data_IF_866630357386
#
_entry.id   IF_866630357386
#
_cell.length_a   1.000
_cell.length_b   1.000
_cell.length_c   1.000
_cell.angle_alpha   90.00
_cell.angle_beta   90.00
_cell.angle_gamma   90.00
#
_symmetry.space_group_name_H-M   'P 1'
#
loop_
_entity.id
_entity.type
_entity.pdbx_description
1 polymer ?
#
# COMPACT_ATOMS: atom_id res chain seq x y z
N UNK A 1 22.64 -15.21 16.59
CA UNK A 1 21.53 -14.83 17.59
C UNK A 1 20.84 -13.60 17.09
N UNK A 2 21.52 -13.05 16.46
CA UNK A 2 20.73 -11.64 15.59
C UNK A 2 20.21 -11.84 14.58
N UNK A 3 20.55 -12.89 13.20
CA UNK A 3 20.09 -12.84 12.80
C UNK A 3 18.68 -14.25 12.96
N UNK A 4 19.07 -15.22 13.86
CA UNK A 4 18.08 -16.08 14.05
C UNK A 4 16.62 -15.39 14.69
N UNK A 5 16.99 -14.80 15.65
CA UNK A 5 15.85 -13.49 15.71
C UNK A 5 15.22 -12.64 15.03
N UNK A 6 15.68 -11.89 13.92
CA UNK A 6 15.20 -11.63 12.65
C UNK A 6 14.15 -12.59 12.11
N UNK A 7 14.86 -13.64 11.97
CA UNK A 7 14.03 -14.50 10.92
C UNK A 7 12.76 -15.39 11.84
N UNK A 8 12.96 -15.30 12.83
CA UNK A 8 11.64 -15.48 14.01
C UNK A 8 10.60 -14.32 13.91
N UNK A 9 11.19 -13.12 14.23
CA UNK A 9 9.99 -11.86 13.68
C UNK A 9 9.59 -11.59 12.45
N UNK A 10 10.24 -11.87 11.37
CA UNK A 10 9.52 -12.01 9.78
C UNK A 10 8.87 -13.40 9.49
N UNK A 11 8.67 -13.99 10.15
CA UNK A 11 7.92 -15.28 10.33
C UNK A 11 6.59 -14.92 11.28
N UNK A 12 6.50 -14.34 12.01
CA UNK A 12 5.59 -13.99 12.50
C UNK A 12 5.09 -12.82 12.31
N UNK A 13 5.95 -12.14 11.41
CA UNK A 13 5.13 -10.57 10.53
C UNK A 13 4.20 -10.75 9.48
N UNK A 14 4.43 -12.06 8.81
CA UNK A 14 3.94 -12.51 7.87
C UNK A 14 2.21 -13.59 7.84
N UNK A 15 2.53 -13.98 9.21
CA UNK A 15 1.53 -14.68 9.85
C UNK A 15 0.57 -13.18 10.49
N UNK A 16 1.12 -12.42 11.25
CA UNK A 16 0.48 -11.46 11.71
C UNK A 16 -0.64 -10.56 10.08
N UNK A 17 0.33 -10.53 9.56
CA UNK A 17 -0.52 -9.98 8.67
C UNK A 17 -1.16 -10.91 7.77
N UNK A 18 -1.28 -12.11 7.51
CA UNK A 18 -2.06 -12.94 7.46
C UNK A 18 -3.25 -12.71 8.13
N UNK A 19 -3.56 -12.99 9.29
CA UNK A 19 -4.73 -13.01 10.57
C UNK A 19 -5.40 -11.98 9.99
N UNK A 20 -4.84 -10.72 9.45
CA UNK A 20 -5.85 -9.69 8.76
C UNK A 20 -6.60 -9.95 8.06
N UNK A 21 -6.69 -11.00 7.05
CA UNK A 21 -7.46 -11.33 5.61
C UNK A 21 -9.13 -11.55 6.45
N UNK A 22 -9.18 -12.02 7.70
CA UNK A 22 -10.71 -12.12 8.27
C UNK A 22 -11.35 -10.73 8.43
N UNK A 23 -9.90 -9.81 8.73
CA UNK A 23 -10.56 -8.19 9.59
C UNK A 23 -10.81 -7.38 8.48
N UNK A 24 -12.11 -7.08 8.70
CA UNK A 24 -12.85 -5.35 7.75
C UNK A 24 -12.22 -3.93 7.77
N UNK A 25 -11.59 -3.21 7.45
CA UNK A 25 -10.71 -2.04 7.63
C UNK A 25 -11.68 -1.31 7.64
N UNK A 26 -11.72 -0.75 9.19
CA UNK A 26 -12.58 0.61 9.62
C UNK A 26 -12.69 1.56 8.39
N UNK A 27 -13.75 2.29 7.77
CA UNK A 27 -13.85 3.44 7.62
C UNK A 27 -13.90 4.38 9.19
N UNK A 28 -13.89 5.62 9.12
CA UNK A 28 -13.47 6.39 10.06
C UNK A 28 -13.55 8.20 9.03
N UNK A 29 -13.37 8.75 10.20
CA UNK A 29 -13.20 10.34 9.64
C UNK A 29 -11.67 10.47 10.11
N UNK A 30 -11.19 10.56 9.76
CA UNK A 30 -9.20 10.76 10.12
C UNK A 30 -9.34 12.59 10.76
N UNK A 31 -10.13 13.23 10.30
CA UNK A 31 -9.82 14.31 11.27
C UNK A 31 -9.97 14.70 12.61
N UNK A 32 -10.55 12.96 13.32
CA UNK A 32 -10.52 12.36 15.09
C UNK A 32 -9.78 11.58 14.99
N UNK A 33 -8.32 11.33 13.95
CA UNK A 33 -7.64 10.41 14.39
C UNK A 33 -6.41 11.30 14.86
N UNK A 34 -5.65 10.87 16.44
CA UNK A 34 -4.67 11.29 16.89
C UNK A 34 -3.61 11.25 16.09
N UNK A 35 -2.40 11.50 16.30
CA UNK A 35 -0.49 11.87 15.47
C UNK A 35 -0.29 10.51 16.60
N UNK A 36 0.14 9.49 16.37
CA UNK A 36 0.47 8.50 16.82
C UNK A 36 1.89 8.24 17.30
N UNK A 37 2.25 8.25 18.78
CA UNK A 37 3.41 8.44 19.57
C UNK A 37 4.59 7.89 18.59
N UNK A 38 4.54 6.89 17.43
CA UNK A 38 5.87 6.70 16.90
C UNK A 38 6.01 7.62 15.27
N UNK A 39 4.78 8.58 15.50
CA UNK A 39 4.98 9.19 14.29
C UNK A 39 6.30 9.82 14.54
N UNK A 40 7.64 10.69 13.16
CA UNK A 40 8.61 10.85 13.35
C UNK A 40 8.61 12.27 11.99
N UNK A 41 8.35 13.42 12.56
CA UNK A 41 7.41 14.32 11.46
C UNK A 41 9.14 14.25 10.55
N UNK A 42 11.03 14.32 10.91
CA UNK A 42 11.36 14.17 10.57
C UNK A 42 11.61 13.08 9.31
N UNK A 43 11.59 11.99 8.98
CA UNK A 43 11.29 11.41 8.90
C UNK A 43 9.86 11.16 7.32
N UNK A 44 9.21 11.70 7.94
CA UNK A 44 8.04 12.17 7.00
C UNK A 44 8.36 13.39 6.09
N UNK A 45 9.02 14.28 6.34
CA UNK A 45 9.45 15.61 5.56
C UNK A 45 10.36 14.72 4.70
N UNK A 46 11.23 14.16 5.32
CA UNK A 46 12.32 13.67 4.34
C UNK A 46 12.16 12.94 3.56
N UNK A 47 10.75 11.79 3.56
CA UNK A 47 10.14 11.14 2.21
C UNK A 47 9.25 12.20 1.45
N UNK A 48 9.14 13.36 1.45
CA UNK A 48 8.48 14.17 0.51
C UNK A 48 9.44 14.69 -0.10
N UNK A 49 10.87 14.99 0.40
CA UNK A 49 11.89 15.49 -0.71
C UNK A 49 12.43 14.61 -1.60
N UNK A 50 12.49 13.19 -0.92
CA UNK A 50 12.73 12.26 -1.98
C UNK A 50 11.75 12.19 -2.76
N UNK A 51 10.53 12.09 -2.48
CA UNK A 51 9.51 12.32 -3.47
C UNK A 51 9.71 13.06 -4.87
N UNK A 52 9.90 14.64 -3.88
CA UNK A 52 10.18 15.71 -5.16
C UNK A 52 11.47 15.55 -5.87
N UNK A 53 12.74 15.10 -5.61
CA UNK A 53 13.68 14.76 -6.21
C UNK A 53 13.62 13.22 -6.87
N UNK A 54 13.22 12.58 -6.83
CA UNK A 54 13.02 11.31 -7.30
C UNK A 54 11.53 10.84 -7.92
N UNK A 55 10.83 12.06 -8.50
CA UNK A 55 9.68 11.72 -8.62
C UNK A 55 9.03 10.87 -9.60
N UNK A 56 9.69 11.14 -10.62
CA UNK A 56 9.67 9.70 -11.80
C UNK A 56 9.84 8.29 -10.97
N UNK A 57 10.95 8.33 -11.05
CA UNK A 57 11.22 7.04 -9.85
C UNK A 57 10.88 6.41 -8.70
N UNK A 58 10.01 7.22 -8.34
CA UNK A 58 8.81 6.51 -7.35
C UNK A 58 7.84 6.43 -7.64
N UNK A 59 7.04 7.07 -8.55
CA UNK A 59 6.08 6.82 -9.49
C UNK A 59 5.88 5.73 -10.24
N UNK A 60 7.39 5.43 -10.72
CA UNK A 60 7.81 4.17 -11.18
C UNK A 60 7.63 2.88 -10.57
N UNK A 61 8.28 3.01 -9.33
CA UNK A 61 8.35 2.08 -8.46
C UNK A 61 6.79 2.02 -7.75
N UNK A 62 5.82 2.87 -7.79
CA UNK A 62 4.36 2.41 -7.70
C UNK A 62 3.63 1.78 -8.55
N UNK A 63 3.72 2.12 -9.69
CA UNK A 63 3.19 1.70 -11.30
C UNK A 63 3.55 0.21 -11.01
N UNK A 64 5.36 -0.18 -10.72
CA UNK A 64 5.35 -1.64 -10.83
C UNK A 64 5.05 -2.44 -10.17
N UNK A 65 4.55 -1.96 -8.62
CA UNK A 65 3.99 -2.79 -7.60
C UNK A 65 2.55 -2.87 -7.53
N UNK A 66 1.56 -1.79 -7.76
CA UNK A 66 0.18 -1.89 -8.59
C UNK A 66 -0.01 -3.13 -9.54
N UNK A 67 1.26 -2.60 -10.71
CA UNK A 67 0.71 -4.26 -11.63
C UNK A 67 0.98 -5.49 -10.94
N UNK A 68 2.04 -5.58 -10.10
CA UNK A 68 1.78 -6.99 -9.12
C UNK A 68 0.70 -7.26 -8.70
N UNK A 69 0.16 -6.02 -7.80
CA UNK A 69 -0.94 -5.99 -6.65
C UNK A 69 -2.35 -7.05 -7.88
N UNK A 70 -1.84 -6.44 -9.22
CA UNK A 70 -3.20 -7.81 -9.98
C UNK A 70 -3.06 -9.08 -9.27
N UNK A 71 -2.00 -9.84 -9.26
CA UNK A 71 -2.14 -11.18 -9.16
C UNK A 71 -2.83 -11.58 -7.98
N UNK A 72 -3.53 -10.93 -7.01
CA UNK A 72 -4.22 -10.66 -6.03
C UNK A 72 -6.26 -10.94 -6.77
N UNK A 73 -6.78 -12.06 -6.87
CA UNK A 73 -7.89 -12.10 -7.42
C UNK A 73 -8.84 -11.46 -6.37
N UNK A 74 -8.88 -10.88 -4.95
CA UNK A 74 -10.00 -10.93 -4.34
C UNK A 74 -9.57 -8.84 -4.62
N UNK A 75 -8.45 -8.73 -4.93
CA UNK A 75 -8.45 -7.15 -5.13
C UNK A 75 -8.90 -6.69 -6.48
N UNK A 76 -8.98 -7.42 -7.50
CA UNK A 76 -9.35 -7.42 -9.03
C UNK A 76 -10.74 -7.58 -8.35
N UNK A 77 -11.72 -8.42 -8.13
CA UNK A 77 -13.04 -8.37 -8.00
C UNK A 77 -13.21 -7.37 -7.16
N UNK A 78 -12.33 -6.82 -6.06
CA UNK A 78 -13.20 -5.86 -5.56
C UNK A 78 -13.03 -4.17 -6.47
N UNK A 79 -11.90 -3.94 -7.15
CA UNK A 79 -11.84 -3.13 -8.60
C UNK A 79 -12.95 -3.26 -9.14
N UNK A 80 -12.99 -4.47 -10.27
CA UNK A 80 -14.18 -4.87 -10.94
C UNK A 80 -15.72 -4.14 -10.32
N UNK A 81 -15.48 -4.85 -9.39
CA UNK A 81 -17.05 -4.34 -8.52
C UNK A 81 -17.74 -2.67 -8.59
N UNK A 82 -16.38 -1.97 -8.82
CA UNK A 82 -16.68 -0.03 -8.57
C UNK A 82 -17.03 0.07 -10.29
N UNK A 83 -16.86 -0.24 -11.11
CA UNK A 83 -17.55 -0.29 -12.67
C UNK A 83 -16.66 0.42 -13.26
N UNK A 84 -15.16 1.35 -12.67
CA UNK A 84 -14.45 1.73 -13.35
C UNK A 84 -13.16 1.60 -13.91
N UNK A 85 -13.09 0.17 -14.27
CA UNK A 85 -12.37 -0.87 -14.87
C UNK A 85 -12.74 -1.18 -16.31
N UNK A 86 -14.14 -1.32 -16.69
CA UNK A 86 -14.86 -1.57 -17.97
C UNK A 86 -14.46 -1.44 -19.51
N UNK A 87 -13.54 -0.37 -19.52
CA UNK A 87 -12.95 0.45 -20.61
C UNK A 87 -11.40 1.02 -20.83
N UNK A 88 -10.63 0.65 -21.30
CA UNK A 88 -9.25 1.89 -21.32
C UNK A 88 -9.33 2.82 -20.60
N UNK A 89 -10.10 3.80 -21.46
CA UNK A 89 -10.34 4.88 -20.84
C UNK A 89 -10.84 5.39 -19.20
N UNK A 90 -11.78 4.53 -18.96
CA UNK A 90 -11.68 4.77 -17.13
C UNK A 90 -10.81 3.73 -16.49
N UNK A 91 -9.92 3.20 -16.68
CA UNK A 91 -8.72 2.34 -16.60
C UNK A 91 -7.41 3.50 -16.22
N UNK A 92 -7.19 4.48 -17.18
CA UNK A 92 -6.80 5.42 -17.54
C UNK A 92 -6.92 6.59 -16.03
N UNK A 93 -8.11 6.80 -16.51
CA UNK A 93 -8.60 7.56 -15.23
C UNK A 93 -8.77 7.19 -14.25
N UNK A 94 -9.05 5.96 -13.50
CA UNK A 94 -8.73 5.57 -12.35
C UNK A 94 -6.80 5.46 -11.67
N UNK A 95 -6.12 5.05 -12.54
CA UNK A 95 -4.81 5.09 -12.50
C UNK A 95 -4.23 6.32 -12.47
N UNK A 96 -4.23 7.40 -13.27
CA UNK A 96 -4.49 9.16 -13.21
C UNK A 96 -4.55 9.58 -12.08
N UNK A 97 -6.68 8.94 -11.49
CA UNK A 97 -6.53 9.23 -10.34
C UNK A 97 -5.82 9.09 -8.50
N UNK A 98 -5.24 7.60 -9.12
CA UNK A 98 -4.26 7.22 -7.97
C UNK A 98 -3.00 7.92 -7.62
N UNK A 99 -2.47 8.17 -8.93
CA UNK A 99 -1.24 8.75 -9.37
C UNK A 99 -1.43 10.46 -8.70
N UNK A 100 -2.40 10.78 -8.80
CA UNK A 100 -2.70 12.65 -7.86
C UNK A 100 -3.36 11.94 -6.79
N UNK A 101 -3.73 11.13 -5.99
CA UNK A 101 -3.56 10.94 -4.50
C UNK A 101 -2.63 10.63 -3.79
N UNK A 102 -2.10 10.11 -4.63
CA UNK A 102 -0.67 10.07 -3.76
C UNK A 102 0.21 11.46 -3.74
N UNK A 103 0.36 11.97 -4.95
CA UNK A 103 0.84 12.92 -5.30
C UNK A 103 0.84 13.88 -4.18
N UNK A 104 -0.87 14.37 -3.82
CA UNK A 104 -0.90 15.33 -2.73
C UNK A 104 -1.12 14.57 -1.57
N UNK A 105 -0.52 13.46 -1.64
CA UNK A 105 -0.33 12.97 -0.19
C UNK A 105 1.30 13.48 0.44
N UNK A 106 2.06 13.22 -0.83
CA UNK A 106 3.85 13.75 -0.94
C UNK A 106 4.07 15.16 -0.66
N UNK A 107 3.11 15.91 -1.27
CA UNK A 107 3.34 17.61 -1.67
C UNK A 107 2.54 18.35 -0.56
N UNK A 108 1.22 17.94 0.09
CA UNK A 108 0.69 18.53 0.97
C UNK A 108 0.53 17.84 2.65
N UNK A 109 -0.20 18.92 3.51
CA UNK A 109 -0.24 18.05 5.09
C UNK A 109 -1.15 18.01 5.31
N UNK A 110 -0.90 16.32 5.36
CA UNK A 110 -1.50 15.01 5.68
C UNK A 110 -2.75 15.06 6.87
N UNK A 111 -1.67 16.27 7.86
CA UNK A 111 -2.51 16.70 9.01
C UNK A 111 -3.83 17.29 9.29
N UNK A 112 -3.05 18.54 7.96
CA UNK A 112 -4.06 19.58 8.37
C UNK A 112 -5.48 19.08 7.41
N UNK A 113 -6.50 19.35 8.38
CA UNK A 113 -7.92 19.17 7.84
C UNK A 113 -8.29 20.04 6.56
N UNK A 114 -7.90 21.66 6.06
CA UNK A 114 -7.63 22.74 5.79
C UNK A 114 -6.96 21.80 4.13
N UNK A 115 -6.01 21.16 4.24
CA UNK A 115 -5.20 20.91 3.21
C UNK A 115 -5.72 19.70 2.23
N UNK A 116 -5.79 19.99 0.60
CA UNK A 116 -5.76 19.20 -0.49
C UNK A 116 -5.46 17.74 0.03
N UNK A 117 -4.44 17.35 0.68
CA UNK A 117 -3.83 16.19 1.02
C UNK A 117 -4.80 15.22 1.99
N UNK A 118 -5.10 16.52 3.09
CA UNK A 118 -6.01 15.33 4.32
C UNK A 118 -7.64 15.16 3.50
N UNK A 119 -7.84 15.75 2.94
CA UNK A 119 -8.91 15.61 2.19
C UNK A 119 -8.88 14.67 1.12
N UNK A 120 -8.00 14.60 0.66
CA UNK A 120 -7.22 13.06 -0.31
C UNK A 120 -7.25 12.06 0.10
N UNK A 121 -6.58 12.08 1.65
CA UNK A 121 -6.70 10.54 2.07
C UNK A 121 -8.49 10.33 2.53
N UNK A 122 -9.41 11.32 3.38
CA UNK A 122 -10.40 11.29 3.78
C UNK A 122 -11.50 10.18 2.51
N UNK A 123 -11.10 11.01 1.10
CA UNK A 123 -11.85 10.53 0.30
C UNK A 123 -11.12 8.91 -0.05
N UNK A 124 -10.13 8.56 0.12
CA UNK A 124 -9.75 7.43 -0.47
C UNK A 124 -10.42 6.10 0.93
N UNK A 125 -10.18 6.80 2.00
CA UNK A 125 -10.63 5.73 3.13
C UNK A 125 -12.11 5.78 3.33
N UNK A 126 -12.86 6.32 2.84
CA UNK A 126 -14.40 6.23 2.39
C UNK A 126 -14.52 5.29 1.66
N UNK A 127 -13.91 5.62 0.50
CA UNK A 127 -13.60 4.66 -0.89
C UNK A 127 -13.61 3.02 -0.26
N UNK A 128 -12.80 3.31 0.08
CA UNK A 128 -12.39 1.52 0.45
C UNK A 128 -13.39 1.08 1.70
N UNK A 129 -13.91 1.81 2.79
CA UNK A 129 -14.98 1.58 3.35
C UNK A 129 -15.66 1.31 2.85
N UNK A 130 -16.64 1.87 1.67
CA UNK A 130 -17.86 1.57 1.04
C UNK A 130 -17.39 0.85 -0.17
N UNK A 131 -16.21 0.49 -0.71
CA UNK A 131 -16.04 -0.69 -1.58
C UNK A 131 -16.50 -2.31 -0.64
N UNK A 132 -15.21 -1.88 0.73
CA UNK A 132 -15.63 -3.59 1.91
C UNK A 132 -16.77 -3.70 1.81
N UNK A 133 -17.89 -2.32 2.22
CA UNK A 133 -19.48 -3.03 2.85
C UNK A 133 -20.11 -3.30 1.42
N UNK A 134 -20.28 -2.47 0.56
CA UNK A 134 -20.76 -3.10 -0.78
C UNK A 134 -20.67 -4.32 -1.04
N UNK A 135 -19.59 -5.27 -1.23
CA UNK A 135 -18.73 -6.24 -1.23
C UNK A 135 -19.13 -6.91 -0.11
N UNK A 136 -19.32 -6.82 1.01
CA UNK A 136 -19.85 -7.60 2.04
C UNK A 136 -21.16 -8.22 1.57
N UNK A 137 -21.87 -7.58 0.89
CA UNK A 137 -23.93 -8.02 0.81
C UNK A 137 -23.90 -8.61 -0.37
N UNK A 138 -22.95 -9.16 -0.87
CA UNK A 138 -22.77 -10.62 -1.84
C UNK A 138 -22.84 -11.75 -0.88
N UNK A 139 -23.01 -11.72 0.67
CA UNK A 139 -22.73 -13.13 1.26
C UNK A 139 -22.06 -14.01 0.72
N UNK A 140 -20.66 -14.37 0.44
CA UNK A 140 -19.77 -14.94 -0.09
C UNK A 140 -18.94 -15.57 1.00
N UNK A 141 -19.26 -15.00 2.20
CA UNK A 141 -17.82 -15.62 3.11
C UNK A 141 -16.47 -15.24 3.18
N UNK A 142 -16.30 -13.79 2.26
CA UNK A 142 -15.25 -13.38 2.06
C UNK A 142 -15.39 -11.91 2.43
N UNK A 143 -14.20 -11.62 3.06
CA UNK A 143 -13.75 -10.21 3.90
C UNK A 143 -12.96 -9.44 2.54
N UNK A 144 -13.75 -8.34 2.02
CA UNK A 144 -13.11 -7.36 1.01
C UNK A 144 -12.42 -6.32 1.54
N UNK A 145 -11.35 -5.68 1.15
CA UNK A 145 -10.83 -4.90 1.59
C UNK A 145 -10.60 -4.48 3.00
N UNK A 146 -9.79 -5.68 3.66
CA UNK A 146 -9.94 -6.28 4.82
C UNK A 146 -8.12 -5.95 5.34
N UNK A 147 -7.87 -5.92 6.32
CA UNK A 147 -6.96 -5.22 7.03
C UNK A 147 -5.52 -6.11 5.70
N UNK A 148 -5.85 -6.97 5.41
CA UNK A 148 -4.61 -8.26 4.63
C UNK A 148 -4.24 -7.45 3.14
N UNK A 149 -5.54 -7.16 2.64
CA UNK A 149 -6.11 -6.29 1.17
C UNK A 149 -5.16 -4.94 1.45
N UNK A 150 -5.35 -4.45 3.02
CA UNK A 150 -4.38 -2.76 2.47
C UNK A 150 -3.56 -3.10 2.95
N UNK A 151 -2.17 -4.26 3.63
CA UNK A 151 -0.91 -4.46 3.75
C UNK A 151 -1.46 -4.58 2.35
N UNK A 152 -1.03 -5.76 1.56
CA UNK A 152 -1.11 -6.14 0.28
C UNK A 152 -0.83 -4.82 -0.84
N UNK A 153 -2.07 -3.67 -0.45
CA UNK A 153 -2.03 -2.57 -1.09
C UNK A 153 -0.85 -1.93 -0.79
N UNK A 154 -0.28 -1.92 0.73
CA UNK A 154 1.09 -1.05 0.86
C UNK A 154 1.87 -1.35 0.59
N UNK A 155 1.97 -2.84 0.72
CA UNK A 155 3.51 -2.94 -0.44
C UNK A 155 3.69 -2.71 -1.64
N UNK A 156 2.32 -2.97 -2.25
CA UNK A 156 2.43 -2.49 -3.89
C UNK A 156 3.16 -1.33 -4.38
N UNK A 157 3.01 -0.33 -3.18
CA UNK A 157 3.27 0.97 -3.02
C UNK A 157 4.87 1.21 -2.38
N UNK A 158 5.40 0.42 -1.34
CA UNK A 158 6.62 0.66 -0.70
C UNK A 158 7.90 -0.64 -0.98
N UNK A 159 7.13 -1.78 -1.92
CA UNK A 159 8.05 -2.97 -1.26
C UNK A 159 8.76 -2.80 -3.02
N UNK A 160 8.16 -2.17 -4.06
CA UNK A 160 8.94 -1.73 -5.08
C UNK A 160 10.48 -1.09 -5.02
N UNK A 161 10.27 -0.24 -4.18
CA UNK A 161 11.02 1.33 -4.00
C UNK A 161 11.91 0.75 -3.31
N UNK A 162 11.91 -0.14 -1.80
CA UNK A 162 12.45 -0.31 -1.12
C UNK A 162 13.42 -2.05 -1.47
N UNK A 163 12.86 -2.90 -2.27
CA UNK A 163 13.33 -3.74 -2.94
C UNK A 163 14.07 -4.28 -4.36
N UNK A 164 14.09 -2.71 -5.46
CA UNK A 164 14.29 -2.80 -6.45
C UNK A 164 15.06 -1.43 -6.39
N UNK A 165 15.61 -1.24 -5.64
CA UNK A 165 16.33 0.34 -5.71
C UNK A 165 16.85 0.66 -6.99
N UNK A 166 17.72 0.31 -7.50
CA UNK A 166 18.30 1.15 -8.48
C UNK A 166 17.86 0.24 -10.13
N UNK A 167 16.91 -0.51 -9.86
CA UNK A 167 15.95 -0.80 -11.17
C UNK A 167 15.02 -0.08 -11.27
N UNK A 168 14.35 0.78 -10.18
CA UNK A 168 13.68 2.07 -10.01
C UNK A 168 14.00 3.14 -9.93
N UNK A 169 15.21 3.03 -10.42
CA UNK A 169 16.26 4.24 -10.62
C UNK A 169 16.51 5.22 -9.32
N UNK A 170 16.35 4.74 -7.86
CA UNK A 170 16.76 4.98 -6.57
C UNK A 170 18.07 5.02 -6.22
N UNK A 171 18.86 4.35 -6.99
CA UNK A 171 20.05 3.94 -6.52
C UNK A 171 21.71 4.81 -5.96
N UNK A 172 20.91 6.22 -5.71
CA UNK A 172 21.65 7.22 -4.82
C UNK A 172 21.12 7.46 -3.69
N UNK A 173 19.78 6.90 -2.95
CA UNK A 173 19.52 7.19 -1.50
C UNK A 173 19.87 6.08 -0.72
N UNK A 174 20.35 7.05 0.41
CA UNK A 174 20.96 6.02 1.91
C UNK A 174 19.48 4.96 2.47
N UNK A 175 20.28 4.19 3.30
CA UNK A 175 18.98 3.37 3.96
C UNK A 175 18.31 4.20 4.97
N UNK A 176 18.48 4.91 5.36
CA UNK A 176 18.07 6.55 6.13
C UNK A 176 16.77 7.25 5.31
N UNK A 177 16.73 7.26 4.06
CA UNK A 177 16.21 8.02 3.27
C UNK A 177 14.97 6.67 2.72
N UNK A 178 15.18 5.62 2.84
CA UNK A 178 14.74 4.53 2.49
C UNK A 178 13.24 4.49 3.83
N UNK A 179 14.42 4.32 4.73
CA UNK A 179 13.72 3.96 6.02
C UNK A 179 12.58 5.38 6.28
N UNK A 180 13.00 6.35 5.62
CA UNK A 180 12.12 7.68 5.85
C UNK A 180 10.83 7.51 4.85
N UNK A 181 10.99 6.94 3.73
CA UNK A 181 10.05 6.49 2.67
C UNK A 181 9.01 5.46 3.29
N UNK A 182 9.40 4.32 4.28
CA UNK A 182 8.47 3.13 4.86
C UNK A 182 7.56 4.18 5.75
N UNK A 183 8.70 4.97 6.71
CA UNK A 183 7.60 6.05 7.92
C UNK A 183 6.39 6.68 7.27
N UNK A 184 6.69 7.26 5.81
CA UNK A 184 5.74 7.89 5.35
C UNK A 184 4.63 7.15 4.64
N UNK A 185 5.08 6.21 4.11
CA UNK A 185 3.71 4.78 4.13
C UNK A 185 3.48 4.43 5.37
N UNK A 186 4.11 3.78 6.73
CA UNK A 186 3.47 3.83 7.84
C UNK A 186 2.30 4.55 8.34
N UNK A 187 2.74 5.81 7.87
CA UNK A 187 1.66 6.73 8.35
C UNK A 187 0.66 7.32 7.53
N UNK A 188 0.73 6.72 6.43
CA UNK A 188 -0.72 7.07 5.10
C UNK A 188 -1.15 5.37 5.59
N UNK A 189 -0.96 4.60 5.65
CA UNK A 189 -1.60 3.36 6.23
C UNK A 189 -2.18 3.40 7.07
N UNK A 190 -1.51 4.13 8.27
CA UNK A 190 -2.48 4.40 9.69
C UNK A 190 -3.45 5.80 9.62
N UNK A 191 -3.51 6.13 8.57
CA UNK A 191 -4.46 7.18 8.35
C UNK A 191 -5.72 6.65 7.19
N UNK A 192 -5.25 5.76 6.38
CA UNK A 192 -6.05 4.97 5.96
C UNK A 192 -6.72 4.30 6.48
N UNK A 193 -6.92 3.68 8.04
CA UNK A 193 -7.93 2.74 9.11
C UNK A 193 -6.52 1.19 8.89
N UNK A 194 -5.42 0.96 8.22
CA UNK A 194 -4.34 0.34 8.89
C UNK A 194 -4.39 0.04 10.29
N UNK A 195 -4.86 -0.95 10.77
CA UNK A 195 -4.09 -1.39 12.48
C UNK A 195 -2.55 -1.43 12.46
N UNK A 196 -2.02 -0.77 13.46
CA UNK A 196 -0.65 -1.12 13.65
C UNK A 196 0.04 -2.22 13.23
N UNK A 197 -0.67 -3.40 13.78
CA UNK A 197 -0.18 -5.29 13.78
C UNK A 197 -0.54 -5.22 12.34
N UNK A 198 -1.21 -4.84 11.55
CA UNK A 198 -1.22 -4.92 10.30
C UNK A 198 -0.63 -4.36 9.37
N UNK A 199 -0.10 -2.77 9.59
CA UNK A 199 0.75 -1.93 8.76
C UNK A 199 1.74 -2.68 8.54
N UNK A 200 2.26 -3.03 7.39
CA UNK A 200 3.85 -3.56 6.53
C UNK A 200 4.54 -2.97 7.62
N UNK A 201 4.32 -1.50 6.80
CA UNK A 201 5.49 -0.46 7.39
C UNK A 201 5.62 -0.19 9.19
N UNK A 202 4.78 -1.35 9.87
CA UNK A 202 5.52 -1.28 11.16
C UNK A 202 6.49 -1.80 11.40
N UNK A 203 7.68 -1.48 12.02
CA UNK A 203 8.67 -2.00 12.26
C UNK A 203 10.27 -1.22 12.16
N UNK A 204 11.59 -1.60 12.47
CA UNK A 204 12.80 -1.02 11.35
C UNK A 204 13.04 -0.96 10.33
N UNK A 205 13.67 -0.51 10.32
CA UNK A 205 14.03 -0.56 8.87
C UNK A 205 14.44 -2.14 8.31
N UNK A 206 15.52 -2.64 8.78
CA UNK A 206 15.88 -3.84 8.24
C UNK A 206 14.54 -5.20 8.47
N UNK A 207 14.03 -4.49 9.11
CA UNK A 207 12.95 -5.75 9.98
C UNK A 207 11.61 -5.41 8.43
N UNK A 208 11.16 -4.00 8.49
CA UNK A 208 10.40 -3.67 6.98
C UNK A 208 10.59 -4.41 5.73
N UNK A 209 11.88 -4.20 5.49
CA UNK A 209 12.71 -4.53 4.12
C UNK A 209 12.85 -6.14 3.92
N UNK A 210 13.13 -7.18 5.14
CA UNK A 210 12.61 -8.52 5.16
C UNK A 210 11.03 -8.75 4.81
N UNK A 211 10.59 -8.02 6.04
CA UNK A 211 8.94 -8.50 5.75
C UNK A 211 8.41 -8.01 4.30
N UNK A 212 9.08 -7.29 3.50
CA UNK A 212 8.36 -7.13 2.17
C UNK A 212 9.21 -7.98 1.45
N UNK A 213 10.20 -8.75 1.58
CA UNK A 213 11.00 -9.56 0.38
C UNK A 213 10.36 -10.52 0.84
N UNK A 214 9.72 -10.84 2.02
CA UNK A 214 8.89 -12.08 2.62
C UNK A 214 7.61 -12.10 1.64
N UNK A 215 7.08 -11.20 1.54
CA UNK A 215 5.49 -11.04 1.44
C UNK A 215 5.96 -11.11 -0.31
N UNK A 216 6.90 -10.38 -1.26
CA UNK A 216 6.98 -11.08 -2.69
C UNK A 216 7.26 -11.92 -2.97
N UNK A 217 8.26 -13.21 -1.73
CA UNK A 217 8.68 -14.81 -2.24
C UNK A 217 7.26 -15.27 -2.05
N UNK A 218 6.33 -15.10 -1.51
CA UNK A 218 5.54 -16.11 -0.67
C UNK A 218 4.02 -15.84 -1.23
N UNK A 219 4.00 -14.90 -1.37
CA UNK A 219 2.26 -14.19 -1.62
C UNK A 219 2.63 -14.06 -3.38
N UNK A 220 3.47 -13.23 -3.76
CA UNK A 220 3.46 -12.42 -5.48
C UNK A 220 3.83 -13.52 -5.97
N UNK A 221 5.00 -14.58 -5.81
CA UNK A 221 5.55 -15.21 -7.21
C UNK A 221 4.92 -16.46 -6.59
N UNK A 222 4.17 -16.39 -5.95
CA UNK A 222 3.40 -17.93 -6.01
C UNK A 222 1.97 -17.65 -7.16
N UNK A 223 1.53 -16.22 -6.79
CA UNK A 223 0.35 -16.22 -7.39
C UNK A 223 0.75 -15.61 -9.19
N UNK A 224 1.95 -15.08 -9.02
CA UNK A 224 2.55 -14.73 -10.55
C UNK A 224 2.59 -15.82 -11.21
N UNK A 225 3.15 -17.22 -10.84
CA UNK A 225 3.27 -18.77 -11.26
C UNK A 225 1.85 -19.43 -11.40
N UNK A 226 0.91 -18.96 -10.74
CA UNK A 226 -0.69 -19.26 -10.84
C UNK A 226 -1.35 -18.54 -11.03
N UNK A 227 -1.20 -18.31 -11.93
CA UNK A 227 -2.32 -16.26 -12.42
C UNK A 227 -3.15 -16.84 -13.27
N UNK A 228 -4.31 -16.06 -12.23
CA UNK A 228 -5.65 -16.37 -12.32
C UNK A 228 -6.19 -15.66 -13.93
N UNK A 229 -7.13 -15.96 -14.88
CA UNK A 229 -7.13 -15.51 -16.49
C UNK A 229 -8.05 -13.96 -16.11
N UNK A 230 -8.57 -13.58 -14.87
CA UNK A 230 -8.84 -12.47 -14.80
C UNK A 230 -7.55 -11.31 -14.15
N UNK A 231 -6.85 -11.46 -13.25
CA UNK A 231 -5.67 -11.18 -13.49
C UNK A 231 -4.81 -11.02 -14.77
N UNK A 232 -4.25 -11.82 -15.51
CA UNK A 232 -4.06 -11.81 -16.57
C UNK A 232 -4.41 -10.75 -17.68
N UNK A 233 -6.16 -10.89 -17.44
CA UNK A 233 -6.23 -9.65 -18.34
C UNK A 233 -6.64 -8.27 -17.85
N UNK A 234 -6.65 -8.55 -16.63
CA UNK A 234 -6.21 -6.36 -15.55
C UNK A 234 -5.26 -6.05 -15.97
N UNK A 235 -3.93 -7.10 -16.13
CA UNK A 235 -2.60 -6.63 -16.63
C UNK A 235 -2.46 -6.15 -17.71
N UNK A 236 -2.50 -7.09 -18.41
CA UNK A 236 -2.91 -6.71 -19.98
C UNK A 236 -3.66 -5.20 -20.39
N UNK A 237 -4.71 -4.88 -19.69
CA UNK A 237 -5.26 -3.72 -19.75
C UNK A 237 -4.63 -2.42 -19.48
N UNK A 238 -3.39 -2.56 -18.72
CA UNK A 238 -2.90 -1.52 -18.29
C UNK A 238 -1.82 -1.26 -18.88
N UNK A 239 -1.01 -2.34 -19.10
CA UNK A 239 0.40 -2.19 -19.60
C UNK A 239 0.06 -2.17 -21.17
#
# INVERSE_FOLDING_TARGET
MESEKNGVWERKRLEELRDGDSVTTPGGDISKQEIPEWFDEQKFQRAKEIYRDHFAAINFGHLCGLLLSFYFTKNIKALLSTGESCSKNSLFHRYLMTIRHIQKWYEGNVWDVNDPAHRSISIVRSMHARVGQKMAALNDGIVYVSQWDMAITQWAFVGPIVLFRSRVGLHGCSDEDYDAVIHFWRTIGYLLGIEDKYNLCHGTYDQVVKACERVLHKEYKVRMIEADPLSVRMGKSVA
#
